data_IF_393745293266
#
_entry.id   IF_393745293266
#
_cell.length_a   1.000
_cell.length_b   1.000
_cell.length_c   1.000
_cell.angle_alpha   90.00
_cell.angle_beta   90.00
_cell.angle_gamma   90.00
#
_symmetry.space_group_name_H-M   'P 1'
#
loop_
_entity.id
_entity.type
_entity.pdbx_description
1 polymer ?
#
# COMPACT_ATOMS: atom_id res chain seq x y z
N UNK A 1 -17.43 -29.58 -32.03
CA UNK A 1 -17.76 -29.79 -30.76
C UNK A 1 -17.88 -28.15 -30.29
N UNK A 2 -18.19 -27.37 -30.23
CA UNK A 2 -17.81 -25.86 -29.47
C UNK A 2 -18.11 -25.90 -28.22
N UNK A 3 -17.11 -25.41 -27.46
CA UNK A 3 -16.82 -24.45 -26.16
C UNK A 3 -16.55 -23.21 -26.08
N UNK A 4 -17.33 -22.65 -26.55
CA UNK A 4 -16.89 -21.30 -26.93
C UNK A 4 -16.52 -20.84 -24.93
N UNK A 5 -14.75 -20.20 -25.25
CA UNK A 5 -14.79 -19.79 -23.99
C UNK A 5 -15.40 -18.49 -23.58
N UNK A 6 -16.17 -18.01 -22.68
CA UNK A 6 -16.84 -17.11 -22.47
C UNK A 6 -15.93 -15.75 -22.56
N UNK A 7 -16.30 -14.68 -23.30
CA UNK A 7 -15.48 -13.49 -23.69
C UNK A 7 -15.41 -12.92 -21.96
N UNK A 8 -13.96 -12.64 -21.54
CA UNK A 8 -13.37 -11.75 -20.63
C UNK A 8 -14.61 -11.06 -20.67
N UNK A 9 -15.36 -10.37 -19.80
CA UNK A 9 -16.48 -9.33 -19.35
C UNK A 9 -15.21 -8.58 -19.22
N UNK A 10 -15.28 -6.45 -19.52
CA UNK A 10 -14.19 -5.55 -19.40
C UNK A 10 -13.91 -5.57 -18.02
N UNK A 11 -12.66 -6.32 -17.80
CA UNK A 11 -12.29 -6.81 -16.67
C UNK A 11 -11.66 -5.70 -15.47
N UNK A 12 -11.30 -4.50 -16.49
CA UNK A 12 -10.52 -3.29 -16.41
C UNK A 12 -11.14 -2.62 -15.09
N UNK A 13 -12.89 -2.33 -15.76
CA UNK A 13 -13.72 -1.91 -15.15
C UNK A 13 -14.00 -2.50 -13.93
N UNK A 14 -14.45 -3.96 -13.31
CA UNK A 14 -14.62 -4.73 -12.43
C UNK A 14 -13.26 -4.58 -11.36
N UNK A 15 -11.57 -4.62 -11.97
CA UNK A 15 -10.77 -4.47 -11.19
C UNK A 15 -10.69 -3.32 -10.77
N UNK A 16 -11.52 -2.12 -11.34
CA UNK A 16 -11.28 -0.65 -10.50
C UNK A 16 -12.23 -0.43 -9.14
N UNK A 17 -13.67 -0.47 -9.88
CA UNK A 17 -14.93 -1.06 -9.01
C UNK A 17 -14.59 -1.84 -7.40
N UNK A 18 -13.77 -2.96 -7.68
CA UNK A 18 -13.39 -3.75 -6.54
C UNK A 18 -11.98 -3.11 -5.88
N UNK A 19 -11.31 -2.59 -6.51
CA UNK A 19 -9.71 -1.37 -6.00
C UNK A 19 -10.91 -0.52 -4.77
N UNK A 20 -11.27 0.03 -5.49
CA UNK A 20 -12.27 1.10 -4.65
C UNK A 20 -13.26 1.13 -3.33
N UNK A 21 -13.58 -0.39 -3.78
CA UNK A 21 -14.34 -0.58 -2.61
C UNK A 21 -13.77 -1.03 -1.42
N UNK A 22 -12.40 -1.79 -1.92
CA UNK A 22 -11.27 -2.02 -0.78
C UNK A 22 -10.56 -0.98 -0.41
N UNK A 23 -10.20 -0.04 -1.08
CA UNK A 23 -9.75 1.27 -0.20
C UNK A 23 -10.38 2.25 0.41
N UNK A 24 -12.13 2.19 0.56
CA UNK A 24 -13.04 2.81 1.05
C UNK A 24 -12.90 1.81 2.62
N UNK A 25 -13.25 0.51 2.21
CA UNK A 25 -13.07 -0.35 3.23
C UNK A 25 -12.51 -0.80 4.59
N UNK A 26 -10.81 -0.77 3.82
CA UNK A 26 -9.54 0.04 4.01
C UNK A 26 -9.22 1.05 5.18
N UNK A 27 -9.61 2.32 4.75
CA UNK A 27 -9.76 3.34 4.79
C UNK A 27 -10.34 4.13 5.80
N UNK A 28 -11.99 3.34 6.19
CA UNK A 28 -12.31 3.11 7.19
C UNK A 28 -12.26 2.47 8.11
N UNK A 29 -11.83 0.92 7.99
CA UNK A 29 -11.40 0.21 9.39
C UNK A 29 -10.05 0.66 9.94
N UNK A 30 -9.13 1.16 9.31
CA UNK A 30 -7.70 1.68 9.52
C UNK A 30 -7.27 2.84 9.75
N UNK A 31 -8.11 3.57 8.96
CA UNK A 31 -7.78 4.84 8.78
C UNK A 31 -6.76 5.58 7.68
N UNK A 32 -5.78 6.78 7.60
CA UNK A 32 -5.29 7.08 6.62
C UNK A 32 -3.71 6.56 6.77
N UNK A 33 -3.89 4.85 5.92
CA UNK A 33 -2.33 4.56 5.88
C UNK A 33 -1.27 5.24 4.75
N UNK A 34 -0.08 4.71 5.18
CA UNK A 34 0.96 5.48 4.34
C UNK A 34 2.11 4.18 4.25
N UNK A 35 2.67 3.87 3.28
CA UNK A 35 3.33 3.28 2.82
C UNK A 35 4.63 3.59 1.63
N UNK A 36 5.66 3.02 1.97
CA UNK A 36 6.89 3.05 0.56
C UNK A 36 7.34 4.34 0.27
N UNK A 37 7.03 4.92 -0.81
CA UNK A 37 7.75 6.32 -1.15
C UNK A 37 6.86 7.22 -0.40
N UNK A 38 5.92 7.11 -0.51
CA UNK A 38 5.14 8.32 0.00
C UNK A 38 5.29 8.05 1.21
N UNK A 39 5.44 7.05 2.41
CA UNK A 39 5.86 7.27 3.71
C UNK A 39 7.13 8.07 3.72
N UNK A 40 8.24 7.94 3.43
CA UNK A 40 9.79 8.39 3.60
C UNK A 40 9.54 9.70 2.84
N UNK A 41 8.70 9.98 1.85
CA UNK A 41 8.62 11.98 1.70
C UNK A 41 7.53 12.48 2.20
N UNK A 42 6.76 11.85 3.40
CA UNK A 42 6.36 12.56 4.27
C UNK A 42 7.22 12.94 5.50
N UNK A 43 7.86 11.81 5.80
CA UNK A 43 8.41 12.41 7.08
C UNK A 43 9.92 13.32 6.40
N UNK A 44 9.84 13.45 5.44
CA UNK A 44 11.16 14.19 4.87
C UNK A 44 12.79 13.90 4.61
N UNK A 45 12.66 12.61 4.40
CA UNK A 45 13.36 11.78 3.82
C UNK A 45 13.68 11.56 2.39
N UNK A 46 15.35 12.21 1.61
CA UNK A 46 15.46 12.29 0.21
C UNK A 46 15.39 11.11 -0.34
N UNK A 47 15.24 10.15 0.23
CA UNK A 47 14.57 8.25 -0.26
C UNK A 47 14.58 7.65 0.45
N UNK A 48 14.54 6.08 -0.03
CA UNK A 48 13.93 4.93 0.60
C UNK A 48 14.90 4.44 1.32
N UNK A 49 16.56 4.43 0.54
CA UNK A 49 17.38 4.53 1.75
C UNK A 49 18.14 5.06 3.05
N UNK A 50 18.15 6.66 2.79
CA UNK A 50 17.70 7.07 3.83
C UNK A 50 16.67 6.88 4.86
N UNK A 51 15.69 6.52 4.43
CA UNK A 51 14.39 5.63 5.66
C UNK A 51 15.09 4.48 5.70
N UNK A 52 15.43 3.92 5.41
CA UNK A 52 15.88 2.78 6.26
C UNK A 52 17.34 2.44 6.98
N UNK A 53 18.03 3.28 6.60
CA UNK A 53 19.38 4.05 7.52
C UNK A 53 18.79 4.39 8.71
N UNK A 54 17.63 5.19 9.02
CA UNK A 54 17.25 6.19 9.52
C UNK A 54 16.08 4.63 10.79
N UNK A 55 15.24 4.09 9.88
CA UNK A 55 15.01 2.70 10.68
C UNK A 55 15.89 2.00 11.49
N UNK A 56 17.07 1.12 10.70
CA UNK A 56 18.06 0.55 11.44
C UNK A 56 18.41 1.42 12.73
N UNK A 57 18.57 2.64 12.68
CA UNK A 57 19.25 3.20 13.85
C UNK A 57 18.25 3.99 15.04
N UNK A 58 16.80 3.25 14.90
CA UNK A 58 15.63 3.47 15.61
C UNK A 58 15.36 4.94 15.54
N UNK A 59 15.84 5.89 14.43
CA UNK A 59 15.65 7.34 14.40
C UNK A 59 14.13 7.75 13.68
N UNK A 60 13.15 6.85 13.32
CA UNK A 60 12.34 7.46 12.92
C UNK A 60 11.20 7.93 13.90
N UNK A 61 10.30 9.12 13.55
CA UNK A 61 9.85 9.76 14.54
C UNK A 61 8.65 9.33 14.84
N UNK A 62 8.13 8.35 14.23
CA UNK A 62 6.60 7.78 14.35
C UNK A 62 6.94 6.29 14.41
N UNK A 63 5.71 5.63 15.24
CA UNK A 63 5.78 4.34 14.93
C UNK A 63 5.66 3.74 13.30
N UNK A 64 6.24 2.55 13.06
CA UNK A 64 6.09 1.99 12.04
C UNK A 64 5.72 0.63 11.98
N UNK A 65 5.71 -0.24 10.92
CA UNK A 65 5.04 -1.86 11.51
C UNK A 65 5.86 -2.05 10.24
N UNK A 66 6.06 -3.71 10.14
CA UNK A 66 5.91 -4.54 8.81
C UNK A 66 4.80 -4.99 8.56
N UNK A 67 4.07 -5.54 7.31
CA UNK A 67 3.10 -6.17 7.21
C UNK A 67 3.76 -7.33 6.57
N UNK A 68 2.36 -8.58 7.04
CA UNK A 68 2.95 -9.70 6.45
C UNK A 68 2.72 -10.04 5.29
N UNK A 69 3.90 -10.77 4.49
CA UNK A 69 3.38 -10.80 2.62
C UNK A 69 3.88 -9.72 2.55
N UNK A 70 4.23 -8.36 2.60
CA UNK A 70 4.60 -6.86 2.03
C UNK A 70 6.10 -6.79 2.47
N UNK A 71 6.75 -6.30 1.31
CA UNK A 71 7.82 -5.35 1.41
C UNK A 71 8.00 -3.97 1.65
N UNK A 72 8.22 -3.31 3.07
CA UNK A 72 8.54 -2.20 2.75
C UNK A 72 8.07 -2.18 4.74
N UNK A 73 8.00 -0.98 5.34
CA UNK A 73 7.48 -0.39 6.43
C UNK A 73 6.25 0.32 6.32
N UNK A 74 5.40 0.40 7.14
CA UNK A 74 3.94 1.24 7.00
C UNK A 74 3.71 2.40 8.35
N UNK A 75 3.08 3.01 8.27
CA UNK A 75 2.86 3.94 9.59
C UNK A 75 0.94 4.17 9.21
N UNK A 76 0.43 4.11 10.29
CA UNK A 76 -0.32 4.73 11.05
C UNK A 76 -0.52 6.57 10.93
N UNK A 77 -1.21 7.56 10.47
CA UNK A 77 -1.16 8.55 10.24
C UNK A 77 -2.63 9.15 11.43
#
# INVERSE_FOLDING_TARGET
MSSGHPAKPDSSLEYANLAARLEEDLFARHGPMIGGAALHAALGYPSATAFRMALARDRVPIPVFPLDHRRGKFALV
#
